data_IF_189620608039
#
_entry.id   IF_189620608039
#
_cell.length_a   1.000
_cell.length_b   1.000
_cell.length_c   1.000
_cell.angle_alpha   90.00
_cell.angle_beta   90.00
_cell.angle_gamma   90.00
#
_symmetry.space_group_name_H-M   'P 1'
#
loop_
_entity.id
_entity.type
_entity.pdbx_description
1 polymer ?
#
# COMPACT_ATOMS: atom_id res chain seq x y z
N UNK A 1 -9.42 24.17 -7.84
CA UNK A 1 -10.22 23.31 -7.24
C UNK A 1 -9.78 23.65 -5.34
N UNK A 2 -10.85 24.12 -4.56
CA UNK A 2 -10.18 23.99 -3.49
C UNK A 2 -10.94 22.43 -2.90
N UNK A 3 -9.55 21.86 -2.47
CA UNK A 3 -9.51 20.59 -2.14
C UNK A 3 -8.83 20.75 -0.78
N UNK A 4 -9.07 20.19 0.56
CA UNK A 4 -8.64 19.48 1.30
C UNK A 4 -7.61 18.53 1.14
N UNK A 5 -5.79 18.36 1.30
CA UNK A 5 -5.14 17.86 1.08
C UNK A 5 -4.81 17.02 2.53
N UNK A 6 -5.40 15.91 2.42
CA UNK A 6 -4.89 15.08 3.90
C UNK A 6 -3.68 14.22 3.55
N UNK A 7 -2.64 14.62 4.61
CA UNK A 7 -1.11 13.69 4.00
C UNK A 7 -1.72 12.86 5.31
N UNK A 8 -1.49 11.34 5.10
CA UNK A 8 -1.50 10.25 5.99
C UNK A 8 -0.64 9.77 5.92
N UNK A 9 0.67 9.54 7.38
CA UNK A 9 1.59 8.50 7.10
C UNK A 9 1.17 7.51 7.71
N UNK A 10 1.62 5.97 7.34
CA UNK A 10 1.14 5.04 7.81
C UNK A 10 2.41 3.98 7.48
N UNK A 11 3.08 3.55 8.98
CA UNK A 11 3.67 2.13 8.62
C UNK A 11 3.09 0.74 8.71
N UNK A 12 3.58 0.05 7.43
CA UNK A 12 2.90 -1.30 7.05
C UNK A 12 4.11 -2.12 7.65
N UNK A 13 3.62 -2.60 8.58
CA UNK A 13 4.74 -3.83 9.28
C UNK A 13 4.42 -5.54 9.17
N UNK A 14 4.38 -6.45 10.01
CA UNK A 14 3.94 -8.08 9.36
C UNK A 14 2.62 -7.98 9.56
N UNK A 15 1.86 -6.96 8.88
CA UNK A 15 0.41 -7.16 9.48
C UNK A 15 -0.53 -7.73 8.18
N UNK A 16 -1.76 -8.49 8.38
CA UNK A 16 -2.65 -9.09 7.39
C UNK A 16 -2.93 -8.50 6.42
N UNK A 17 -2.55 -8.50 5.84
CA UNK A 17 -3.33 -8.18 4.01
C UNK A 17 -4.88 -9.02 3.28
N UNK A 18 -5.79 -8.38 3.37
CA UNK A 18 -6.83 -9.19 2.12
C UNK A 18 -7.41 -8.15 1.23
N UNK A 19 -8.01 -9.10 0.50
CA UNK A 19 -8.70 -7.63 -0.62
C UNK A 19 -10.40 -8.23 -1.02
N UNK A 20 -11.05 -7.10 -1.34
CA UNK A 20 -12.36 -7.60 -1.81
C UNK A 20 -12.45 -6.75 -3.57
N UNK A 21 -13.18 -7.49 -3.62
CA UNK A 21 -13.36 -6.73 -4.99
C UNK A 21 -14.49 -5.84 -5.81
N UNK A 22 -14.50 -4.95 -5.96
CA UNK A 22 -15.64 -4.25 -6.69
C UNK A 22 -15.31 -3.56 -8.20
N UNK A 23 -16.63 -4.23 -8.82
CA UNK A 23 -16.13 -3.87 -10.06
C UNK A 23 -14.90 -4.32 -10.48
N UNK A 24 -14.29 -3.48 -11.09
CA UNK A 24 -12.95 -2.84 -11.52
C UNK A 24 -11.82 -2.63 -10.43
N UNK A 25 -12.22 -2.27 -9.54
CA UNK A 25 -11.49 -1.94 -8.29
C UNK A 25 -11.28 -3.30 -7.48
N UNK A 26 -10.34 -3.28 -6.62
CA UNK A 26 -9.68 -4.14 -5.24
C UNK A 26 -9.95 -3.02 -4.40
N UNK A 27 -10.93 -3.30 -3.25
CA UNK A 27 -10.38 -3.05 -1.92
C UNK A 27 -9.27 -3.64 -1.05
N UNK A 28 -8.42 -3.03 -1.17
CA UNK A 28 -7.03 -3.98 -0.18
C UNK A 28 -7.39 -3.00 1.59
N UNK A 29 -7.15 -4.05 2.19
CA UNK A 29 -7.67 -4.10 4.28
C UNK A 29 -6.13 -4.15 3.92
N UNK A 30 -5.38 -2.92 4.74
CA UNK A 30 -4.26 -3.82 5.66
C UNK A 30 -4.17 -3.61 7.23
N UNK A 31 -4.37 -4.50 7.94
CA UNK A 31 -4.45 -4.65 9.18
C UNK A 31 -5.80 -5.64 9.64
N UNK A 32 -6.38 -5.35 10.66
CA UNK A 32 -7.47 -5.91 11.19
C UNK A 32 -9.08 -4.93 10.42
N UNK A 33 -10.01 -5.25 10.74
CA UNK A 33 -11.51 -4.70 10.27
C UNK A 33 -11.35 -3.74 11.27
N UNK A 34 -11.18 -3.35 12.49
CA UNK A 34 -11.83 -1.93 13.29
C UNK A 34 -10.43 -1.13 13.52
N UNK A 35 -9.38 -1.46 13.04
CA UNK A 35 -7.96 -1.25 13.24
C UNK A 35 -7.09 -0.81 12.18
N UNK A 36 -7.49 -1.38 10.92
CA UNK A 36 -6.76 -1.53 9.77
C UNK A 36 -6.62 -0.35 9.02
N UNK A 37 -6.19 0.41 7.79
CA UNK A 37 -6.37 1.04 6.33
C UNK A 37 -6.92 0.22 4.93
N UNK A 38 -8.07 1.06 4.56
CA UNK A 38 -8.26 0.39 3.26
C UNK A 38 -8.08 1.19 2.17
N UNK A 39 -7.67 0.50 1.04
CA UNK A 39 -6.90 1.14 0.15
C UNK A 39 -7.33 0.96 -1.27
N UNK A 40 -8.46 1.68 -1.76
CA UNK A 40 -8.96 1.04 -3.17
C UNK A 40 -8.24 1.42 -4.12
N UNK A 41 -7.73 0.57 -5.20
CA UNK A 41 -7.36 1.09 -6.47
C UNK A 41 -7.82 -0.31 -7.29
N UNK A 42 -7.18 0.48 -8.93
CA UNK A 42 -7.74 0.03 -9.95
C UNK A 42 -6.76 -1.59 -10.25
N UNK A 43 -6.93 -2.09 -12.01
CA UNK A 43 -5.77 -2.82 -12.15
C UNK A 43 -4.56 -2.65 -12.32
N UNK A 44 -4.39 -0.93 -13.11
CA UNK A 44 -3.35 -0.72 -13.13
C UNK A 44 -2.74 0.23 -11.83
N UNK A 45 -3.42 0.31 -10.90
CA UNK A 45 -3.08 1.38 -9.87
C UNK A 45 -2.06 0.08 -8.91
N UNK A 46 -2.86 -1.42 -9.02
CA UNK A 46 -2.37 -2.04 -8.19
C UNK A 46 -0.86 -2.91 -8.90
N UNK A 47 -0.68 -3.24 -10.62
CA UNK A 47 0.30 -3.28 -11.09
C UNK A 47 1.44 -2.31 -10.40
N UNK A 48 0.74 -1.10 -10.71
CA UNK A 48 2.37 -0.17 -10.80
C UNK A 48 2.61 0.24 -9.06
N UNK A 49 1.42 -0.28 -8.22
CA UNK A 49 2.34 -0.89 -6.48
C UNK A 49 2.46 -1.81 -6.24
N UNK A 50 2.59 -3.04 -7.01
CA UNK A 50 3.25 -3.98 -7.36
C UNK A 50 4.79 -4.17 -7.86
N UNK A 51 5.15 -3.23 -8.57
CA UNK A 51 6.17 -2.89 -9.59
C UNK A 51 7.39 -2.47 -8.98
N UNK A 52 6.42 -0.96 -7.51
CA UNK A 52 7.53 -0.14 -7.49
C UNK A 52 7.27 -0.63 -5.48
N UNK A 53 6.79 -1.46 -4.83
CA UNK A 53 7.20 -2.41 -3.61
C UNK A 53 8.03 -3.32 -4.29
N UNK A 54 8.28 -3.91 -5.36
CA UNK A 54 8.82 -4.94 -5.66
C UNK A 54 10.55 -4.18 -5.90
N UNK A 55 10.59 -3.31 -6.32
CA UNK A 55 11.75 -2.34 -6.52
C UNK A 55 12.40 -2.14 -4.86
N UNK A 56 11.27 -1.30 -4.29
CA UNK A 56 12.05 -1.14 -3.15
C UNK A 56 11.90 -2.06 -1.75
N UNK A 57 11.63 -3.10 -2.04
CA UNK A 57 12.54 -4.46 -1.72
C UNK A 57 13.32 -4.96 -1.67
N UNK A 58 13.84 -4.54 -3.22
CA UNK A 58 14.98 -5.00 -3.57
C UNK A 58 16.06 -4.06 -3.44
N UNK A 59 15.34 -2.62 -3.22
CA UNK A 59 16.88 -1.94 -2.87
C UNK A 59 17.34 -1.82 -1.62
N UNK A 60 15.88 -1.84 -0.23
CA UNK A 60 16.58 -2.59 0.75
C UNK A 60 17.26 -3.63 1.46
N UNK A 61 16.94 -5.32 0.27
CA UNK A 61 18.17 -5.57 0.47
C UNK A 61 18.93 -5.74 -0.13
N UNK A 62 19.70 -4.93 -0.81
CA UNK A 62 21.00 -4.10 -1.53
C UNK A 62 21.73 -3.28 -0.96
N UNK A 63 21.26 -2.81 -0.05
CA UNK A 63 21.86 -2.07 1.00
C UNK A 63 22.30 -2.52 2.26
N UNK A 64 23.10 -2.52 3.02
CA UNK A 64 23.52 -3.07 4.01
C UNK A 64 23.38 -2.08 4.85
N UNK A 65 22.23 -2.23 6.22
CA UNK A 65 22.77 -1.25 7.10
C UNK A 65 22.11 0.30 6.73
N UNK A 66 20.84 0.35 6.87
CA UNK A 66 19.89 1.43 7.17
C UNK A 66 19.98 2.58 7.77
N UNK A 67 20.50 3.49 6.23
CA UNK A 67 20.71 4.49 6.48
C UNK A 67 19.56 5.04 5.58
N UNK A 68 18.36 5.53 5.98
CA UNK A 68 17.61 6.38 5.04
C UNK A 68 17.64 8.14 5.86
#
# INVERSE_FOLDING_TARGET
MNGIQVDTWIKLEACQISYTLDGDMAELQFGGRLDGLSVTATQDGLRNLIDTATEALQAIRTEPDGKI
#
